data_IF_761013771254
#
_entry.id   IF_761013771254
#
_cell.length_a   1.000
_cell.length_b   1.000
_cell.length_c   1.000
_cell.angle_alpha   90.00
_cell.angle_beta   90.00
_cell.angle_gamma   90.00
#
_symmetry.space_group_name_H-M   'P 1'
#
loop_
_entity.id
_entity.type
_entity.pdbx_description
1 polymer ?
#
# COMPACT_ATOMS: atom_id res chain seq x y z
N UNK A 1 -4.35 -35.57 56.87
CA UNK A 1 -4.55 -36.28 55.13
C UNK A 1 -5.56 -36.30 55.19
N UNK A 2 -6.83 -35.73 53.84
CA UNK A 2 -7.98 -36.39 53.99
C UNK A 2 -8.39 -37.30 52.86
N UNK A 3 -9.11 -37.73 53.77
CA UNK A 3 -10.52 -39.07 53.29
C UNK A 3 -10.34 -39.30 51.46
N UNK A 4 -10.49 -40.84 51.59
CA UNK A 4 -11.12 -41.44 50.82
C UNK A 4 -12.48 -41.96 50.85
N UNK A 5 -13.30 -41.56 49.84
CA UNK A 5 -14.66 -41.66 49.29
C UNK A 5 -15.21 -42.09 48.16
N UNK A 6 -15.26 -43.36 47.67
CA UNK A 6 -15.62 -43.93 46.43
C UNK A 6 -17.53 -43.34 46.15
N UNK A 7 -17.85 -42.94 44.77
CA UNK A 7 -19.28 -43.55 44.59
C UNK A 7 -19.80 -43.99 43.05
N UNK A 8 -19.86 -45.38 43.03
CA UNK A 8 -20.59 -46.03 41.83
C UNK A 8 -21.42 -44.83 41.00
N UNK A 9 -21.55 -45.18 39.87
CA UNK A 9 -22.92 -44.77 38.73
C UNK A 9 -22.49 -45.70 37.61
N UNK A 10 -23.72 -45.98 37.64
CA UNK A 10 -25.16 -47.00 36.82
C UNK A 10 -24.68 -46.94 35.32
N UNK A 11 -23.83 -47.83 34.84
CA UNK A 11 -23.31 -47.72 33.11
C UNK A 11 -24.28 -48.57 32.30
N UNK A 12 -25.14 -49.02 33.00
CA UNK A 12 -25.78 -50.11 32.32
C UNK A 12 -27.09 -49.93 31.45
N UNK A 13 -28.20 -48.37 31.37
CA UNK A 13 -29.15 -48.27 31.27
C UNK A 13 -28.93 -47.56 30.16
N UNK A 14 -28.32 -47.05 29.72
CA UNK A 14 -27.78 -45.84 27.96
C UNK A 14 -27.32 -47.52 27.00
N UNK A 15 -26.88 -48.07 27.40
CA UNK A 15 -26.33 -49.03 26.48
C UNK A 15 -27.48 -49.87 25.78
N UNK A 16 -28.84 -50.29 26.68
CA UNK A 16 -30.00 -50.71 26.77
C UNK A 16 -30.80 -49.85 25.85
N UNK A 17 -30.62 -48.73 25.96
CA UNK A 17 -31.53 -47.47 25.35
C UNK A 17 -30.70 -47.02 23.68
N UNK A 18 -29.31 -47.26 23.53
CA UNK A 18 -28.89 -47.23 22.40
C UNK A 18 -29.29 -48.64 21.63
N UNK A 19 -29.35 -49.67 22.19
CA UNK A 19 -29.59 -51.19 21.47
C UNK A 19 -31.10 -51.17 20.88
N UNK A 20 -32.32 -50.51 21.85
CA UNK A 20 -32.88 -50.30 21.40
C UNK A 20 -33.72 -49.72 20.00
N UNK A 21 -32.86 -48.41 20.41
CA UNK A 21 -32.64 -47.20 19.31
C UNK A 21 -32.25 -47.69 17.66
N UNK A 22 -31.50 -48.68 17.82
CA UNK A 22 -30.83 -49.46 16.54
C UNK A 22 -31.28 -50.12 16.19
N UNK A 23 -31.56 -51.09 16.80
CA UNK A 23 -33.25 -52.10 16.29
C UNK A 23 -34.21 -51.63 15.61
N UNK A 24 -34.91 -50.91 16.12
CA UNK A 24 -36.00 -49.57 15.79
C UNK A 24 -35.40 -48.81 14.61
N UNK A 25 -34.58 -48.32 14.31
CA UNK A 25 -33.96 -47.67 12.87
C UNK A 25 -33.86 -48.63 11.85
N UNK A 26 -33.29 -49.76 12.26
CA UNK A 26 -32.85 -51.07 11.19
C UNK A 26 -34.61 -51.76 11.03
N UNK A 27 -35.40 -51.88 11.68
CA UNK A 27 -36.78 -52.35 11.31
C UNK A 27 -37.56 -51.11 10.08
N UNK A 28 -37.19 -49.79 10.34
CA UNK A 28 -37.86 -48.61 9.84
C UNK A 28 -37.49 -48.52 8.23
N UNK A 29 -36.08 -48.78 8.35
CA UNK A 29 -34.93 -49.00 7.02
C UNK A 29 -35.39 -49.87 6.19
N UNK A 30 -36.04 -51.33 6.70
CA UNK A 30 -36.15 -52.50 6.01
C UNK A 30 -37.75 -52.51 5.66
N UNK A 31 -38.62 -51.76 6.67
CA UNK A 31 -40.36 -51.80 6.17
C UNK A 31 -40.02 -50.61 5.29
N UNK A 32 -39.22 -49.04 4.83
CA UNK A 32 -39.73 -48.22 4.30
C UNK A 32 -39.04 -48.13 2.75
N UNK A 33 -37.88 -49.08 2.67
CA UNK A 33 -36.59 -48.89 1.39
C UNK A 33 -36.20 -50.65 1.11
N UNK A 34 -36.93 -51.74 1.72
CA UNK A 34 -37.18 -52.60 0.82
C UNK A 34 -38.40 -53.03 -0.05
N UNK A 35 -39.03 -51.91 -0.23
CA UNK A 35 -40.41 -52.18 -0.85
C UNK A 35 -40.40 -52.32 -2.57
N UNK A 36 -39.09 -51.55 -3.01
CA UNK A 36 -38.65 -51.33 -4.29
C UNK A 36 -37.57 -52.80 -4.48
N UNK A 37 -37.01 -53.57 -4.01
CA UNK A 37 -35.92 -54.30 -4.10
C UNK A 37 -36.28 -55.56 -4.26
N UNK A 38 -37.74 -56.37 -3.73
CA UNK A 38 -38.35 -57.46 -3.57
C UNK A 38 -39.17 -57.94 -5.28
N UNK A 39 -39.43 -56.42 -6.23
CA UNK A 39 -40.76 -56.61 -6.98
C UNK A 39 -39.51 -56.64 -8.17
N UNK A 40 -38.69 -57.96 -8.51
CA UNK A 40 -38.07 -57.75 -10.01
C UNK A 40 -37.63 -59.64 -10.16
N UNK A 41 -38.83 -60.54 -10.12
CA UNK A 41 -38.68 -61.63 -10.30
C UNK A 41 -40.48 -62.23 -10.77
N UNK A 42 -40.66 -62.28 -11.80
CA UNK A 42 -42.17 -62.98 -11.85
C UNK A 42 -43.46 -62.02 -12.18
N UNK A 43 -43.77 -62.43 -13.89
CA UNK A 43 -45.45 -62.20 -14.16
C UNK A 43 -45.31 -61.28 -15.30
N UNK A 44 -45.21 -61.16 -16.06
CA UNK A 44 -46.41 -60.29 -17.23
C UNK A 44 -47.95 -60.15 -16.77
N UNK A 45 -48.40 -58.85 -16.62
CA UNK A 45 -49.49 -58.38 -17.57
C UNK A 45 -50.12 -57.53 -17.62
N UNK A 46 -50.14 -56.49 -18.73
CA UNK A 46 -51.04 -55.09 -18.89
C UNK A 46 -51.65 -54.84 -18.24
N UNK A 47 -51.73 -53.71 -18.06
CA UNK A 47 -52.42 -52.48 -18.51
C UNK A 47 -52.03 -51.08 -18.73
N UNK A 48 -52.18 -51.04 -20.24
CA UNK A 48 -52.48 -49.67 -21.09
C UNK A 48 -53.19 -49.18 -20.71
N UNK A 49 -52.83 -47.44 -19.88
CA UNK A 49 -54.42 -46.45 -19.92
C UNK A 49 -52.67 -45.55 -20.21
N UNK A 50 -52.41 -44.87 -21.45
CA UNK A 50 -52.48 -44.45 -22.67
C UNK A 50 -53.64 -42.65 -21.97
N UNK A 51 -52.40 -41.49 -22.17
CA UNK A 51 -53.28 -40.35 -22.53
C UNK A 51 -52.88 -39.19 -21.71
N UNK A 52 -52.00 -38.40 -21.93
CA UNK A 52 -52.04 -36.67 -21.67
C UNK A 52 -52.86 -36.14 -20.40
N UNK A 53 -51.41 -36.58 -19.05
CA UNK A 53 -51.56 -35.03 -18.40
C UNK A 53 -51.06 -34.06 -19.30
N UNK A 54 -52.42 -33.26 -19.81
CA UNK A 54 -51.79 -32.10 -20.14
C UNK A 54 -51.35 -31.10 -19.12
N UNK A 55 -50.45 -30.55 -19.60
CA UNK A 55 -49.62 -29.40 -18.52
C UNK A 55 -51.09 -28.40 -18.13
N UNK A 56 -51.98 -28.71 -17.23
CA UNK A 56 -52.63 -27.53 -16.81
C UNK A 56 -51.16 -26.12 -15.78
N UNK A 57 -50.33 -25.53 -16.54
CA UNK A 57 -49.85 -24.20 -16.25
C UNK A 57 -50.89 -23.69 -15.26
N UNK A 58 -50.88 -23.49 -14.50
CA UNK A 58 -51.39 -23.19 -13.72
C UNK A 58 -50.68 -21.90 -13.65
N UNK A 59 -51.55 -20.35 -13.64
CA UNK A 59 -50.84 -19.13 -14.19
C UNK A 59 -49.63 -19.05 -12.63
N UNK A 60 -50.62 -19.27 -11.62
CA UNK A 60 -49.60 -18.86 -10.10
C UNK A 60 -48.21 -20.10 -10.34
N UNK A 61 -48.21 -21.14 -10.48
CA UNK A 61 -47.01 -21.90 -10.91
C UNK A 61 -46.05 -21.47 -12.25
N UNK A 62 -46.66 -20.43 -13.15
CA UNK A 62 -46.22 -19.79 -13.90
C UNK A 62 -45.32 -18.54 -13.52
N UNK A 63 -46.38 -17.84 -12.65
CA UNK A 63 -45.67 -16.82 -12.03
C UNK A 63 -44.25 -16.93 -11.09
N UNK A 64 -44.66 -18.29 -10.63
CA UNK A 64 -43.41 -18.50 -9.68
C UNK A 64 -42.18 -18.71 -10.14
N UNK A 65 -42.03 -19.14 -11.53
CA UNK A 65 -41.39 -19.76 -12.33
C UNK A 65 -40.41 -18.69 -12.50
N UNK A 66 -41.28 -17.72 -13.35
CA UNK A 66 -40.47 -16.42 -13.49
C UNK A 66 -40.34 -15.40 -12.02
N UNK A 67 -40.43 -15.53 -11.14
CA UNK A 67 -39.66 -15.08 -10.09
C UNK A 67 -38.79 -15.52 -9.35
N UNK A 68 -38.63 -16.94 -9.18
CA UNK A 68 -37.33 -17.66 -9.28
C UNK A 68 -36.26 -17.29 -10.46
N UNK A 69 -36.63 -17.69 -11.69
CA UNK A 69 -35.63 -16.47 -12.86
C UNK A 69 -35.01 -15.34 -12.47
N UNK A 70 -35.95 -14.76 -12.05
CA UNK A 70 -35.21 -13.46 -12.04
C UNK A 70 -34.84 -12.76 -10.41
N UNK A 71 -35.00 -13.73 -9.47
CA UNK A 71 -34.07 -13.84 -8.64
C UNK A 71 -32.53 -14.64 -8.27
N UNK A 72 -32.67 -15.63 -9.44
CA UNK A 72 -31.18 -16.16 -10.11
C UNK A 72 -30.59 -14.85 -10.98
N UNK A 73 -31.64 -14.96 -11.69
CA UNK A 73 -30.31 -13.80 -12.66
C UNK A 73 -30.41 -12.15 -11.91
N UNK A 74 -30.47 -11.95 -11.18
CA UNK A 74 -30.16 -10.64 -9.82
C UNK A 74 -28.98 -11.51 -8.87
N UNK A 75 -29.19 -12.56 -8.23
CA UNK A 75 -27.79 -13.18 -7.86
C UNK A 75 -26.53 -13.69 -8.46
N UNK A 76 -26.98 -14.12 -9.58
CA UNK A 76 -25.72 -13.65 -10.78
C UNK A 76 -25.07 -12.62 -10.51
N UNK A 77 -25.51 -11.52 -11.32
CA UNK A 77 -25.58 -10.08 -11.39
C UNK A 77 -24.89 -9.59 -9.71
N UNK A 78 -25.33 -10.30 -8.95
CA UNK A 78 -24.67 -9.63 -7.71
C UNK A 78 -23.35 -10.42 -7.43
N UNK A 79 -23.16 -11.77 -7.73
CA UNK A 79 -22.41 -12.37 -7.37
C UNK A 79 -21.01 -12.12 -8.38
N UNK A 80 -21.87 -11.72 -9.55
CA UNK A 80 -19.77 -10.84 -10.82
C UNK A 80 -19.62 -9.32 -9.94
N UNK A 81 -20.75 -8.48 -9.57
CA UNK A 81 -20.07 -7.51 -8.92
C UNK A 81 -19.33 -7.82 -7.79
N UNK A 82 -19.71 -8.57 -6.95
CA UNK A 82 -19.24 -8.96 -6.02
C UNK A 82 -17.39 -9.44 -5.70
N UNK A 83 -17.16 -10.33 -6.83
CA UNK A 83 -16.09 -10.81 -7.50
C UNK A 83 -15.50 -9.57 -8.05
N UNK A 84 -15.88 -8.99 -9.00
CA UNK A 84 -14.85 -7.77 -9.22
C UNK A 84 -14.53 -6.53 -8.56
N UNK A 85 -15.52 -6.37 -7.17
CA UNK A 85 -14.83 -5.56 -6.38
C UNK A 85 -14.31 -6.19 -5.08
N UNK A 86 -14.21 -7.99 -5.33
CA UNK A 86 -13.09 -8.49 -4.34
C UNK A 86 -11.65 -8.31 -5.00
N UNK A 87 -11.74 -8.54 -6.56
CA UNK A 87 -10.70 -8.32 -7.44
C UNK A 87 -9.65 -7.15 -7.10
N UNK A 88 -10.35 -6.19 -7.26
CA UNK A 88 -9.99 -4.28 -7.09
C UNK A 88 -9.18 -4.13 -5.81
N UNK A 89 -10.65 -5.22 -4.60
CA UNK A 89 -10.15 -4.68 -3.12
C UNK A 89 -8.35 -4.95 -3.16
N UNK A 90 -8.24 -6.55 -4.01
CA UNK A 90 -6.59 -7.39 -3.28
C UNK A 90 -5.56 -6.10 -4.84
N UNK A 91 -6.18 -5.59 -5.92
CA UNK A 91 -5.70 -5.03 -6.33
C UNK A 91 -5.10 -3.73 -6.28
N UNK A 92 -6.15 -3.19 -5.48
CA UNK A 92 -5.77 -1.80 -4.29
C UNK A 92 -4.98 -2.30 -3.18
N UNK A 93 -5.29 -3.13 -2.29
CA UNK A 93 -3.87 -3.16 -1.33
C UNK A 93 -2.49 -3.63 -1.72
N UNK A 94 -2.20 -4.43 -3.18
CA UNK A 94 -1.27 -4.83 -3.50
C UNK A 94 -0.56 -3.08 -3.57
N UNK A 95 -1.08 -2.03 -4.44
CA UNK A 95 -0.69 -1.24 -5.08
C UNK A 95 0.01 -0.30 -3.83
N UNK A 96 -1.03 0.05 -2.88
CA UNK A 96 -1.12 0.47 -1.51
C UNK A 96 0.35 0.23 -0.57
N UNK A 97 0.67 -1.05 -0.59
CA UNK A 97 2.02 -1.63 -0.07
C UNK A 97 2.99 -1.47 -1.02
N UNK A 98 3.01 -1.70 -2.29
CA UNK A 98 3.82 -1.16 -3.17
C UNK A 98 4.02 0.68 -3.30
N UNK A 99 3.51 1.58 -3.19
CA UNK A 99 3.12 2.81 -2.85
C UNK A 99 4.03 2.72 -1.45
N UNK A 100 3.72 2.52 -0.37
CA UNK A 100 4.50 2.59 0.80
C UNK A 100 5.38 2.49 0.81
N UNK A 101 6.09 1.24 0.22
CA UNK A 101 7.29 1.17 0.12
C UNK A 101 7.98 2.02 -0.83
N UNK A 102 7.66 2.22 -1.93
CA UNK A 102 8.67 3.56 -2.62
C UNK A 102 8.38 4.66 -2.17
N UNK A 103 7.50 5.16 -1.16
CA UNK A 103 7.40 5.97 -0.68
C UNK A 103 8.85 6.50 0.69
N UNK A 104 8.87 5.27 1.41
CA UNK A 104 10.09 4.75 2.36
C UNK A 104 11.18 5.34 1.38
N UNK A 105 11.32 3.98 0.24
CA UNK A 105 12.56 3.89 -0.37
C UNK A 105 13.25 5.71 -1.22
N UNK A 106 11.73 6.50 -1.21
CA UNK A 106 12.16 8.00 -2.16
C UNK A 106 13.05 8.64 -0.55
N UNK A 107 12.24 8.55 0.66
CA UNK A 107 12.43 9.15 1.62
C UNK A 107 13.97 9.02 1.82
N UNK A 108 14.05 7.76 2.12
CA UNK A 108 15.21 7.23 2.69
C UNK A 108 16.37 7.82 1.87
N UNK A 109 16.23 7.56 0.37
CA UNK A 109 17.55 8.52 -0.94
C UNK A 109 17.11 10.18 -0.58
N UNK A 110 16.21 10.85 -0.86
CA UNK A 110 16.17 11.85 -0.19
C UNK A 110 17.53 12.30 0.95
N UNK A 111 17.16 11.85 2.19
CA UNK A 111 17.49 12.12 3.09
C UNK A 111 19.29 11.78 2.98
N UNK A 112 19.46 10.84 2.19
CA UNK A 112 20.71 10.31 2.37
C UNK A 112 21.43 11.01 1.17
N UNK A 113 20.89 11.68 0.15
CA UNK A 113 20.97 12.98 -1.06
C UNK A 113 21.61 14.21 0.08
N UNK A 114 20.34 14.57 0.86
CA UNK A 114 20.67 15.73 1.72
C UNK A 114 21.87 15.82 2.88
N UNK A 115 22.15 14.24 3.04
CA UNK A 115 23.05 14.17 4.09
C UNK A 115 24.44 14.77 2.91
N UNK A 116 24.43 13.47 1.97
CA UNK A 116 25.66 13.83 1.16
C UNK A 116 26.19 15.24 0.51
N UNK A 117 25.31 15.87 -0.04
CA UNK A 117 24.86 17.70 -0.18
C UNK A 117 25.37 18.11 0.91
N UNK A 118 25.24 17.95 2.09
CA UNK A 118 25.21 18.29 3.52
C UNK A 118 26.81 19.01 3.67
N UNK A 119 27.15 17.66 3.35
CA UNK A 119 28.96 16.92 3.67
C UNK A 119 29.90 17.79 2.61
N UNK A 120 29.00 17.75 1.36
CA UNK A 120 30.20 18.22 0.27
C UNK A 120 30.06 19.83 0.42
N UNK A 121 28.92 20.22 1.14
CA UNK A 121 28.93 22.11 1.30
C UNK A 121 29.97 22.46 2.31
N UNK A 122 29.87 21.35 3.26
CA UNK A 122 30.56 22.26 4.49
C UNK A 122 32.27 21.60 4.57
N UNK A 123 32.29 20.66 3.56
CA UNK A 123 33.73 21.01 3.03
C UNK A 123 34.32 21.90 2.29
N UNK A 124 33.54 21.92 1.72
CA UNK A 124 33.90 23.11 0.27
C UNK A 124 33.65 24.42 0.76
N UNK A 125 32.56 24.80 2.11
CA UNK A 125 32.55 26.20 2.48
C UNK A 125 34.25 26.61 3.83
N UNK A 126 34.62 25.01 4.10
CA UNK A 126 35.50 25.47 4.95
C UNK A 126 37.19 25.79 4.35
N UNK A 127 37.43 25.16 2.89
CA UNK A 127 38.39 25.40 2.44
C UNK A 127 38.26 26.81 1.91
N UNK A 128 36.98 27.59 1.13
CA UNK A 128 36.54 28.97 1.04
C UNK A 128 36.85 29.85 2.03
N UNK A 129 36.43 29.32 3.20
CA UNK A 129 36.51 30.36 4.65
C UNK A 129 38.37 30.74 4.85
N UNK A 130 38.92 29.39 4.54
CA UNK A 130 40.46 29.55 4.55
C UNK A 130 40.72 30.28 3.87
N UNK A 131 40.71 29.96 2.53
CA UNK A 131 41.07 30.80 1.84
C UNK A 131 40.85 32.57 1.47
N UNK A 132 39.77 32.70 2.20
CA UNK A 132 38.97 33.94 2.51
C UNK A 132 39.95 34.73 3.57
N UNK A 133 40.24 33.81 4.75
CA UNK A 133 40.81 34.59 5.64
C UNK A 133 42.80 34.92 4.82
N UNK A 134 43.04 33.94 4.18
CA UNK A 134 44.51 34.44 3.33
C UNK A 134 44.39 35.78 2.83
N UNK A 135 43.27 36.36 2.08
CA UNK A 135 43.10 37.35 1.51
C UNK A 135 42.39 38.44 2.84
N UNK A 136 42.00 38.31 4.08
CA UNK A 136 41.86 39.27 4.48
C UNK A 136 43.08 39.76 5.30
N UNK A 137 43.90 38.60 5.99
CA UNK A 137 45.15 38.89 6.50
C UNK A 137 46.48 39.36 5.49
N UNK A 138 46.20 39.67 3.97
CA UNK A 138 47.17 40.25 3.65
C UNK A 138 46.52 41.60 3.47
N UNK A 139 47.82 42.56 2.75
CA UNK A 139 47.72 43.57 2.67
C UNK A 139 46.82 44.00 1.69
N UNK A 140 45.27 45.20 1.85
CA UNK A 140 44.76 45.43 0.98
C UNK A 140 45.20 45.67 -0.40
N UNK A 141 46.15 46.23 -0.65
CA UNK A 141 46.40 46.81 -2.10
C UNK A 141 47.01 45.43 -2.76
N UNK A 142 47.69 44.39 -2.12
CA UNK A 142 48.50 43.67 -2.92
C UNK A 142 47.00 42.53 -3.17
N UNK A 143 46.10 42.98 -1.99
CA UNK A 143 44.36 41.84 -2.33
C UNK A 143 44.14 42.32 -3.70
N UNK A 144 43.92 43.42 -3.63
CA UNK A 144 43.50 44.32 -4.70
C UNK A 144 43.33 44.25 -5.60
N UNK A 145 45.14 44.00 -6.58
CA UNK A 145 45.86 43.83 -7.19
C UNK A 145 44.92 42.41 -7.56
N UNK A 146 44.82 41.55 -7.09
CA UNK A 146 44.89 40.12 -7.63
C UNK A 146 43.31 39.82 -7.47
N UNK A 147 42.58 40.72 -6.86
CA UNK A 147 40.89 40.76 -7.42
C UNK A 147 40.70 41.54 -8.99
N UNK A 148 41.76 42.46 -8.82
CA UNK A 148 41.39 43.25 -10.25
C UNK A 148 41.88 42.25 -11.70
N UNK A 149 42.73 41.45 -11.10
CA UNK A 149 42.66 39.88 -12.55
C UNK A 149 41.57 39.12 -12.60
N UNK A 150 40.96 38.62 -11.54
CA UNK A 150 39.88 37.88 -10.58
C UNK A 150 38.39 37.86 -11.53
N UNK A 151 37.84 36.42 -11.74
CA UNK A 151 36.53 36.65 -12.27
C UNK A 151 35.95 37.18 -11.65
N UNK A 152 34.55 37.80 -11.84
CA UNK A 152 33.94 38.78 -10.98
C UNK A 152 33.17 38.36 -10.45
N UNK A 153 32.45 37.34 -10.74
CA UNK A 153 31.35 36.58 -9.86
C UNK A 153 32.49 35.33 -8.48
N UNK A 154 33.32 35.05 -8.81
CA UNK A 154 34.07 34.70 -7.86
C UNK A 154 34.80 35.69 -7.41
N UNK A 155 35.49 36.41 -7.12
CA UNK A 155 35.66 38.05 -6.39
C UNK A 155 34.16 38.29 -5.63
N UNK A 156 33.00 38.75 -6.22
CA UNK A 156 32.05 38.76 -5.32
C UNK A 156 31.56 37.69 -4.44
N UNK A 157 31.64 36.94 -4.88
CA UNK A 157 31.64 35.45 -3.69
C UNK A 157 32.45 35.51 -2.44
N UNK A 158 33.92 36.05 -2.52
CA UNK A 158 35.21 36.31 -1.51
C UNK A 158 34.07 37.27 -1.01
N UNK A 159 33.98 38.98 -1.00
CA UNK A 159 34.04 39.86 -0.42
C UNK A 159 32.53 39.75 -0.16
N UNK A 160 31.87 38.60 -0.47
CA UNK A 160 30.18 38.34 0.76
C UNK A 160 30.25 37.19 1.74
N UNK A 161 31.73 36.99 1.87
CA UNK A 161 31.73 35.75 2.76
C UNK A 161 33.27 36.78 3.69
N UNK A 162 33.65 37.64 3.60
CA UNK A 162 35.30 38.59 4.28
C UNK A 162 34.11 39.18 5.62
N UNK A 163 34.94 39.55 6.30
CA UNK A 163 34.49 40.67 7.27
C UNK A 163 34.35 42.50 6.17
N UNK A 164 33.40 43.05 6.86
CA UNK A 164 32.67 44.10 6.04
C UNK A 164 34.01 45.26 5.67
N UNK A 165 35.04 44.84 6.51
CA UNK A 165 35.95 46.41 6.96
C UNK A 165 36.84 45.70 5.74
N UNK A 166 37.44 44.26 6.00
CA UNK A 166 38.29 44.04 4.95
C UNK A 166 38.11 44.26 3.47
N UNK A 167 36.85 43.51 3.66
CA UNK A 167 36.28 44.00 2.14
C UNK A 167 36.09 45.84 1.81
N UNK A 168 35.57 45.96 2.61
CA UNK A 168 35.75 47.83 2.28
C UNK A 168 37.03 48.03 1.92
N UNK A 169 38.28 47.78 2.33
CA UNK A 169 39.61 47.83 1.98
C UNK A 169 40.04 47.90 0.94
N UNK A 170 39.39 46.35 0.61
CA UNK A 170 39.96 45.86 -1.12
C UNK A 170 39.01 46.39 -1.79
N UNK A 171 37.56 46.63 -1.81
CA UNK A 171 37.15 47.38 -2.85
C UNK A 171 37.71 48.63 -2.51
N UNK A 172 38.05 49.45 -1.98
CA UNK A 172 38.74 50.98 -2.02
C UNK A 172 40.14 50.69 -2.63
N UNK A 173 40.72 49.63 -3.13
CA UNK A 173 41.91 49.67 -4.07
C UNK A 173 41.62 49.02 -5.15
N UNK A 174 40.80 48.77 -5.79
CA UNK A 174 39.87 48.26 -7.31
C UNK A 174 39.84 49.61 -8.09
N UNK A 175 39.62 49.23 -9.11
CA UNK A 175 39.25 50.26 -10.52
C UNK A 175 38.07 50.55 -9.82
N UNK A 176 37.34 51.65 -10.78
CA UNK A 176 35.78 51.92 -10.15
C UNK A 176 35.31 50.82 -10.81
N UNK A 177 35.20 50.64 -12.34
CA UNK A 177 34.91 49.73 -13.45
C UNK A 177 34.63 48.09 -12.60
N UNK A 178 35.64 47.93 -12.09
CA UNK A 178 35.96 46.11 -11.30
C UNK A 178 35.10 46.47 -10.28
N UNK A 179 34.99 47.41 -9.08
CA UNK A 179 34.33 47.73 -8.11
C UNK A 179 32.97 47.53 -8.27
N UNK A 180 32.44 48.17 -9.74
CA UNK A 180 31.11 48.19 -10.03
C UNK A 180 30.52 46.90 -10.35
N UNK A 181 31.49 46.51 -11.35
CA UNK A 181 30.95 44.71 -11.86
C UNK A 181 30.48 43.88 -10.92
N UNK A 182 31.83 43.79 -9.53
CA UNK A 182 31.90 42.88 -8.80
C UNK A 182 30.29 43.34 -7.77
N UNK A 183 29.73 44.29 -7.45
CA UNK A 183 28.88 44.82 -7.11
C UNK A 183 27.66 44.68 -7.77
N UNK A 184 27.28 44.62 -8.69
CA UNK A 184 26.57 44.37 -9.46
C UNK A 184 26.27 42.37 -9.58
N UNK A 185 27.20 42.17 -9.73
CA UNK A 185 27.04 40.43 -9.18
C UNK A 185 26.79 40.05 -7.95
N UNK A 186 27.35 40.60 -7.10
CA UNK A 186 27.13 40.59 -5.41
C UNK A 186 25.60 40.75 -5.15
N UNK A 187 24.60 41.92 -6.05
CA UNK A 187 23.69 41.98 -6.03
C UNK A 187 22.88 41.06 -6.44
N UNK A 188 22.92 40.28 -7.26
CA UNK A 188 22.06 39.76 -8.21
C UNK A 188 22.52 38.25 -7.63
N UNK A 189 22.91 37.82 -6.50
CA UNK A 189 23.12 36.44 -6.54
C UNK A 189 22.22 35.74 -5.87
N UNK A 190 21.60 36.38 -5.37
CA UNK A 190 20.57 35.99 -4.69
C UNK A 190 19.04 36.26 -5.44
N UNK A 191 18.88 36.93 -6.75
CA UNK A 191 17.93 36.84 -7.37
C UNK A 191 17.53 35.68 -8.00
N UNK A 192 17.85 34.62 -8.19
CA UNK A 192 17.78 33.49 -9.03
C UNK A 192 17.54 31.81 -8.09
N UNK A 193 17.79 32.44 -6.48
CA UNK A 193 16.78 31.23 -5.93
C UNK A 193 15.31 30.86 -6.14
N UNK A 194 15.24 29.95 -6.50
CA UNK A 194 13.65 29.68 -6.78
C UNK A 194 13.12 29.49 -5.42
N UNK A 195 11.70 30.30 -5.16
CA UNK A 195 10.66 30.46 -4.51
C UNK A 195 9.75 29.69 -4.58
N UNK A 196 9.39 28.82 -3.86
CA UNK A 196 8.32 27.72 -3.84
C UNK A 196 7.61 28.43 -3.88
#
# INVERSE_FOLDING_TARGET
MKVKKSRTTTRGGALLLISVLMIGSALIRIGLEAGPALAREGGTESMQKAADTQSHDSPAEADLHALLATLRQREADLNQRESTVMERMRALEIAEVAIDRKLADLTQAEEALRETVAAASVAAESDLSRLTEVYEKMKPKESAALFEEMDATFAAGFLARMRPEAAADIMAGLSPKVAYTISVVLAGRNANVPTE
#
